data_IF_746389662440
#
_entry.id   IF_746389662440
#
_cell.length_a   1.000
_cell.length_b   1.000
_cell.length_c   1.000
_cell.angle_alpha   90.00
_cell.angle_beta   90.00
_cell.angle_gamma   90.00
#
_symmetry.space_group_name_H-M   'P 1'
#
loop_
_entity.id
_entity.type
_entity.pdbx_description
1 polymer ?
#
# COMPACT_ATOMS: atom_id res chain seq x y z
N UNK A 1 -3.27 20.96 -5.57
CA UNK A 1 -1.99 20.70 -5.84
C UNK A 1 -1.37 19.45 -6.38
N UNK A 2 -1.25 19.22 -7.54
CA UNK A 2 -1.49 17.39 -8.38
C UNK A 2 -0.62 16.81 -7.95
N UNK A 3 -1.02 16.19 -6.89
CA UNK A 3 0.44 15.06 -6.67
C UNK A 3 0.72 14.19 -8.00
N UNK A 4 1.66 14.21 -8.15
CA UNK A 4 2.52 13.20 -10.01
C UNK A 4 2.33 11.66 -8.98
N UNK A 5 1.61 11.12 -8.98
CA UNK A 5 1.29 9.75 -8.78
C UNK A 5 2.48 8.98 -9.25
N UNK A 6 3.33 8.28 -9.05
CA UNK A 6 4.73 7.55 -10.24
C UNK A 6 4.21 6.33 -9.95
N UNK A 7 3.70 6.80 -11.99
CA UNK A 7 2.83 5.74 -12.39
C UNK A 7 3.98 4.17 -12.20
N UNK A 8 2.72 3.58 -11.80
CA UNK A 8 3.48 2.01 -11.57
C UNK A 8 4.18 1.69 -13.03
N UNK A 9 5.52 1.47 -12.70
CA UNK A 9 6.01 0.60 -13.94
C UNK A 9 5.27 -0.65 -15.05
N UNK A 10 4.95 -1.03 -16.18
CA UNK A 10 4.10 -2.15 -16.79
C UNK A 10 4.24 -3.15 -16.40
N UNK A 11 5.61 -3.38 -16.28
CA UNK A 11 6.07 -4.76 -16.02
C UNK A 11 5.80 -5.01 -14.23
N UNK A 12 5.88 -4.19 -13.83
CA UNK A 12 5.50 -4.34 -11.98
C UNK A 12 3.62 -4.87 -12.15
N UNK A 13 3.14 -3.61 -12.68
CA UNK A 13 1.51 -4.00 -12.62
C UNK A 13 1.58 -5.49 -13.50
N UNK A 14 1.86 -6.33 -14.49
CA UNK A 14 1.70 -7.62 -15.00
C UNK A 14 2.22 -8.87 -13.65
N UNK A 15 3.30 -8.14 -13.04
CA UNK A 15 3.88 -9.42 -12.09
C UNK A 15 2.43 -9.16 -11.20
N UNK A 16 2.32 -8.38 -10.89
CA UNK A 16 1.25 -8.20 -9.34
C UNK A 16 0.20 -8.53 -9.89
N UNK A 17 -0.16 -8.70 -10.96
CA UNK A 17 -1.49 -8.85 -11.77
C UNK A 17 -1.45 -10.41 -11.65
N UNK A 18 -0.43 -11.26 -12.11
CA UNK A 18 -0.35 -12.57 -12.02
C UNK A 18 -0.05 -13.03 -10.83
N UNK A 19 0.48 -12.58 -9.64
CA UNK A 19 0.56 -12.95 -8.19
C UNK A 19 -0.08 -12.83 -7.49
N UNK A 20 -0.74 -11.70 -7.99
CA UNK A 20 -2.27 -11.36 -6.63
C UNK A 20 -3.68 -12.11 -7.13
N UNK A 21 -3.88 -12.36 -8.74
CA UNK A 21 -4.73 -12.15 -9.53
C UNK A 21 -5.93 -11.46 -9.67
N UNK A 22 -5.62 -9.53 -8.83
CA UNK A 22 -6.39 -8.60 -8.44
C UNK A 22 -6.43 -7.93 -10.27
N UNK A 23 -7.41 -7.64 -10.79
CA UNK A 23 -7.26 -6.72 -11.78
C UNK A 23 -6.17 -5.31 -12.31
N UNK A 24 -5.63 -5.31 -12.90
CA UNK A 24 -4.84 -4.37 -13.55
C UNK A 24 -5.25 -2.79 -13.13
N UNK A 25 -6.74 -2.44 -12.85
CA UNK A 25 -7.22 -1.61 -12.56
C UNK A 25 -7.20 -1.16 -11.26
N UNK A 26 -7.72 -2.80 -10.38
CA UNK A 26 -7.38 -2.76 -8.74
C UNK A 26 -6.15 -2.38 -8.26
N UNK A 27 -5.36 -3.23 -8.44
CA UNK A 27 -3.88 -2.59 -8.42
C UNK A 27 -3.48 -1.15 -8.85
N UNK A 28 -3.52 -0.67 -9.67
CA UNK A 28 -3.61 1.07 -9.94
C UNK A 28 -3.99 1.59 -8.45
N UNK A 29 -5.77 1.16 -8.40
CA UNK A 29 -6.02 2.36 -7.33
C UNK A 29 -5.53 1.92 -5.89
N UNK A 30 -5.33 0.61 -5.63
CA UNK A 30 -4.43 0.20 -4.62
C UNK A 30 -3.23 0.73 -4.37
N UNK A 31 -2.00 1.04 -5.35
CA UNK A 31 -1.25 2.02 -5.78
C UNK A 31 -1.53 3.59 -5.28
N UNK A 32 -2.48 4.04 -5.79
CA UNK A 32 -2.24 5.25 -5.63
C UNK A 32 -3.00 5.59 -3.80
N UNK A 33 -4.03 4.51 -3.49
CA UNK A 33 -4.30 4.70 -2.12
C UNK A 33 -2.91 4.65 -1.31
N UNK A 34 -1.99 3.48 -1.60
CA UNK A 34 -0.57 2.97 -1.05
C UNK A 34 0.34 4.39 -1.01
N UNK A 35 0.33 5.19 -2.02
CA UNK A 35 1.45 6.25 -1.98
C UNK A 35 1.07 7.45 -1.31
N UNK A 36 -0.45 7.63 -1.16
CA UNK A 36 -0.96 8.27 -0.52
C UNK A 36 -0.93 8.30 1.30
N UNK A 37 -1.01 6.84 1.62
CA UNK A 37 -1.03 6.56 2.70
C UNK A 37 0.37 6.69 3.17
N UNK A 38 1.67 5.97 2.64
CA UNK A 38 2.59 5.34 3.36
C UNK A 38 3.43 6.76 3.42
N UNK A 39 3.97 6.69 4.60
CA UNK A 39 4.75 8.51 5.02
C UNK A 39 6.03 8.10 4.71
N UNK A 40 6.44 6.83 5.32
CA UNK A 40 8.20 6.29 5.14
C UNK A 40 8.67 6.37 4.12
N UNK A 41 9.70 7.28 3.28
CA UNK A 41 10.01 7.06 2.08
C UNK A 41 11.80 6.84 2.17
N UNK A 42 12.28 5.53 1.78
CA UNK A 42 13.91 5.16 2.07
C UNK A 42 14.43 6.10 0.46
N UNK A 43 15.24 7.03 1.32
CA UNK A 43 15.81 7.76 0.03
C UNK A 43 17.18 7.13 -0.69
N UNK A 44 17.72 5.92 -0.29
CA UNK A 44 18.58 4.86 -0.67
C UNK A 44 17.88 4.39 -2.05
N UNK A 45 17.03 3.45 -1.69
CA UNK A 45 16.18 2.70 -1.95
C UNK A 45 15.52 3.67 -3.58
N UNK A 46 15.34 4.64 -2.99
CA UNK A 46 13.94 6.02 -3.49
C UNK A 46 12.38 4.54 -3.31
N UNK A 47 12.20 4.08 -2.35
CA UNK A 47 11.17 3.19 -2.12
C UNK A 47 10.17 3.93 -1.15
N UNK A 48 9.09 3.57 -0.93
CA UNK A 48 8.17 3.76 -0.14
C UNK A 48 7.68 2.83 0.70
N UNK A 49 7.29 2.88 1.81
CA UNK A 49 6.93 1.74 3.21
C UNK A 49 5.99 2.03 3.50
N UNK A 50 5.09 1.02 3.75
CA UNK A 50 3.95 1.60 5.07
C UNK A 50 4.32 0.77 6.48
N UNK A 51 3.98 1.29 7.56
CA UNK A 51 4.59 1.45 8.95
C UNK A 51 2.88 1.12 9.40
N UNK A 52 2.74 0.44 10.99
CA UNK A 52 1.74 0.06 11.27
C UNK A 52 1.08 1.30 11.61
N UNK A 53 1.95 2.14 11.87
CA UNK A 53 1.16 3.25 12.59
C UNK A 53 0.64 4.32 11.26
N UNK A 54 1.15 3.83 9.49
CA UNK A 54 0.39 4.50 9.01
C UNK A 54 -0.87 3.96 8.63
N UNK A 55 -1.59 2.89 9.09
CA UNK A 55 -2.88 2.56 9.33
C UNK A 55 -3.85 2.95 10.32
N UNK A 56 -2.86 3.99 11.03
CA UNK A 56 -4.04 4.68 11.88
C UNK A 56 -4.63 5.70 11.10
N UNK A 57 -4.03 6.30 10.24
CA UNK A 57 -4.88 7.32 9.17
C UNK A 57 -6.25 6.59 8.55
N UNK A 58 -6.60 5.23 8.50
CA UNK A 58 -7.71 4.61 8.15
C UNK A 58 -8.63 4.65 8.97
N UNK A 59 -9.65 5.76 8.98
CA UNK A 59 -10.71 5.77 10.24
C UNK A 59 -11.31 4.40 10.14
N UNK A 60 -12.00 3.68 9.07
CA UNK A 60 -12.56 2.53 8.92
C UNK A 60 -11.94 1.17 9.71
N UNK A 61 -10.85 1.40 9.40
CA UNK A 61 -9.64 0.10 10.04
C UNK A 61 -9.53 0.63 11.41
N UNK A 62 -9.34 1.49 12.21
CA UNK A 62 -9.73 2.01 13.53
C UNK A 62 -11.17 1.79 14.16
N UNK A 63 -12.06 1.62 13.26
CA UNK A 63 -13.58 0.97 13.71
C UNK A 63 -13.48 -0.65 13.88
N UNK A 64 -12.66 -1.29 13.15
CA UNK A 64 -12.70 -2.42 13.27
C UNK A 64 -12.70 -2.95 14.52
N UNK A 65 -13.48 -4.13 14.75
CA UNK A 65 -12.45 -5.01 16.37
C UNK A 65 -11.02 -6.02 15.95
N UNK A 66 -10.95 -6.14 14.72
CA UNK A 66 -10.17 -6.63 14.01
C UNK A 66 -9.14 -6.32 13.52
N UNK A 67 -8.63 -4.33 13.58
CA UNK A 67 -8.01 -3.33 13.07
C UNK A 67 -6.57 -4.10 13.38
N UNK A 68 -6.54 -4.21 14.89
CA UNK A 68 -4.95 -4.31 15.36
C UNK A 68 -4.45 -5.58 14.66
N UNK A 69 -5.30 -6.79 14.87
CA UNK A 69 -5.07 -8.12 14.40
C UNK A 69 -4.57 -8.17 12.77
N UNK A 70 -5.65 -6.81 11.97
CA UNK A 70 -5.62 -7.12 10.76
C UNK A 70 -4.39 -6.66 10.60
N UNK A 71 -3.79 -5.38 11.18
CA UNK A 71 -2.05 -4.98 10.72
C UNK A 71 -1.12 -5.74 11.44
N UNK A 72 -1.46 -6.17 12.79
CA UNK A 72 -0.42 -7.25 13.10
C UNK A 72 0.07 -8.53 11.78
N UNK A 73 -1.08 -9.35 11.58
CA UNK A 73 -1.31 -10.13 10.31
C UNK A 73 -0.24 -9.76 8.98
N UNK A 74 -0.91 -8.41 8.70
CA UNK A 74 0.44 -7.55 7.20
C UNK A 74 1.35 -7.33 7.70
N UNK A 75 1.96 -7.61 9.19
CA UNK A 75 3.34 -7.67 9.59
C UNK A 75 4.27 -8.56 10.25
N UNK A 76 3.52 -9.20 10.85
CA UNK A 76 4.14 -10.75 11.28
C UNK A 76 4.43 -11.93 10.51
N UNK A 77 4.69 -11.64 9.07
CA UNK A 77 5.13 -12.76 8.19
C UNK A 77 6.48 -12.35 8.23
N UNK A 78 7.25 -12.70 9.37
CA UNK A 78 8.72 -13.42 9.34
C UNK A 78 8.83 -14.59 9.52
#
# INVERSE_FOLDING_TARGET
MGNQASALPKEQLERLHHESGLTKSSIKMLYERFETLAKLKDDNLNQLFLTPEDFEEIPELLRNPLGSRLIQAFFCGC
#
